data_IF_864316449905
#
_entry.id   IF_864316449905
#
_cell.length_a   1.000
_cell.length_b   1.000
_cell.length_c   1.000
_cell.angle_alpha   90.00
_cell.angle_beta   90.00
_cell.angle_gamma   90.00
#
_symmetry.space_group_name_H-M   'P 1'
#
loop_
_entity.id
_entity.type
_entity.pdbx_description
1 polymer ?
#
# COMPACT_ATOMS: atom_id res chain seq x y z
N UNK A 1 3.13 3.27 54.18
CA UNK A 1 3.72 3.13 53.02
C UNK A 1 3.71 2.21 52.56
N UNK A 2 3.05 1.99 51.02
CA UNK A 2 3.07 1.54 49.83
C UNK A 2 2.84 2.02 48.93
N UNK A 3 4.30 1.98 47.82
CA UNK A 3 3.69 2.57 46.51
C UNK A 3 3.55 1.44 45.52
N UNK A 4 2.46 1.66 44.97
CA UNK A 4 1.70 1.03 44.28
C UNK A 4 2.24 2.03 43.16
N UNK A 5 3.30 1.35 41.87
CA UNK A 5 3.55 1.24 40.71
C UNK A 5 3.18 1.44 39.46
N UNK A 6 3.53 2.67 38.93
CA UNK A 6 3.34 2.94 37.01
C UNK A 6 2.88 2.41 36.38
N UNK A 7 2.04 2.54 35.79
CA UNK A 7 1.56 1.15 34.19
C UNK A 7 0.40 2.50 33.43
N UNK A 8 0.91 3.53 33.39
CA UNK A 8 0.19 4.48 32.25
C UNK A 8 0.54 3.27 31.00
N UNK A 9 0.02 2.19 30.49
CA UNK A 9 -0.16 1.86 29.46
C UNK A 9 -0.81 2.05 28.37
N UNK A 10 -0.71 3.53 27.21
CA UNK A 10 -0.89 3.56 26.36
C UNK A 10 -0.79 2.11 25.26
N UNK A 11 -1.97 1.42 25.18
CA UNK A 11 -1.67 0.70 24.31
C UNK A 11 -3.11 0.84 22.91
N UNK A 12 -2.69 1.88 22.21
CA UNK A 12 -2.85 1.90 20.88
C UNK A 12 -2.50 1.18 19.66
N UNK A 13 -3.14 -0.10 19.99
CA UNK A 13 -2.46 -1.79 19.74
C UNK A 13 -3.92 -1.45 18.15
N UNK A 14 -3.60 -0.84 17.08
CA UNK A 14 -3.92 -1.03 15.48
C UNK A 14 -4.79 -1.95 15.84
N UNK A 15 -6.49 -1.63 15.06
CA UNK A 15 -6.90 -1.87 14.24
C UNK A 15 -6.46 -2.77 12.96
N UNK A 16 -6.29 -3.33 13.24
CA UNK A 16 -5.33 -4.35 11.61
C UNK A 16 -7.18 -4.62 10.60
N UNK A 17 -7.07 -4.12 9.94
CA UNK A 17 -8.38 -4.87 8.97
C UNK A 17 -8.18 -5.89 8.50
N UNK A 18 -9.67 -6.82 8.80
CA UNK A 18 -9.71 -7.91 8.39
C UNK A 18 -8.62 -8.00 6.12
N UNK A 19 -8.41 -7.03 5.56
CA UNK A 19 -7.81 -6.98 4.47
C UNK A 19 -6.15 -7.21 4.94
N UNK A 20 -5.70 -6.64 5.58
CA UNK A 20 -4.67 -6.56 6.59
C UNK A 20 -4.35 -7.74 7.15
N UNK A 21 -4.66 -8.44 7.71
CA UNK A 21 -4.75 -10.07 7.98
C UNK A 21 -5.02 -10.80 6.76
N UNK A 22 -5.48 -11.00 5.85
CA UNK A 22 -5.32 -11.10 4.39
C UNK A 22 -4.49 -11.55 3.89
N UNK A 23 -4.26 -10.44 3.40
CA UNK A 23 -2.54 -10.16 3.15
C UNK A 23 -1.27 -10.41 4.04
N UNK A 24 -1.52 -10.34 5.46
CA UNK A 24 -0.20 -10.76 6.27
C UNK A 24 0.10 -12.24 6.26
N UNK A 25 -1.01 -12.81 5.81
CA UNK A 25 -1.11 -14.78 6.26
C UNK A 25 -1.26 -15.50 4.83
N UNK A 26 -0.06 -15.86 4.16
CA UNK A 26 0.04 -16.53 3.15
C UNK A 26 -1.00 -17.48 2.62
N UNK A 27 -2.04 -18.26 3.40
CA UNK A 27 -2.65 -19.35 3.14
C UNK A 27 -4.21 -18.19 2.76
N UNK A 28 -4.34 -17.32 3.10
CA UNK A 28 -5.61 -16.66 3.51
C UNK A 28 -5.26 -15.50 2.37
N UNK A 29 -4.11 -14.81 1.91
CA UNK A 29 -3.62 -14.26 0.82
C UNK A 29 -3.98 -15.26 -0.71
N UNK A 30 -3.36 -16.59 -0.72
CA UNK A 30 -3.87 -17.27 -2.16
C UNK A 30 -5.08 -17.42 -2.22
N UNK A 31 -5.95 -17.94 -0.95
CA UNK A 31 -7.14 -18.11 -1.31
C UNK A 31 -7.99 -16.98 -1.86
N UNK A 32 -7.90 -16.03 -0.86
CA UNK A 32 -8.44 -14.49 -1.29
C UNK A 32 -7.99 -14.11 -2.83
N UNK A 33 -6.39 -13.95 -3.29
CA UNK A 33 -6.18 -14.27 -4.64
C UNK A 33 -7.15 -15.11 -5.63
N UNK A 34 -7.31 -16.15 -5.78
CA UNK A 34 -7.96 -17.12 -5.91
C UNK A 34 -9.71 -16.60 -6.41
N UNK A 35 -9.99 -16.11 -5.52
CA UNK A 35 -10.97 -15.48 -5.20
C UNK A 35 -11.26 -14.28 -6.07
N UNK A 36 -10.72 -13.61 -5.88
CA UNK A 36 -10.76 -12.21 -6.99
C UNK A 36 -10.06 -12.64 -8.53
N UNK A 37 -9.66 -13.49 -8.68
CA UNK A 37 -9.38 -14.13 -9.89
C UNK A 37 -10.71 -15.03 -10.62
N UNK A 38 -11.63 -15.41 -9.95
CA UNK A 38 -12.54 -15.99 -10.22
C UNK A 38 -13.83 -15.07 -10.31
N UNK A 39 -13.67 -13.62 -9.40
CA UNK A 39 -14.33 -12.38 -9.33
C UNK A 39 -13.82 -11.56 -10.57
N UNK A 40 -13.27 -11.22 -11.14
CA UNK A 40 -12.12 -10.66 -12.28
C UNK A 40 -12.16 -9.50 -11.63
N UNK A 41 -11.00 -9.59 -10.39
CA UNK A 41 -10.82 -8.26 -10.02
C UNK A 41 -9.64 -8.40 -9.13
N UNK A 42 -8.72 -9.23 -9.58
CA UNK A 42 -7.71 -9.79 -9.46
C UNK A 42 -6.42 -8.94 -9.22
N UNK A 43 -5.85 -8.16 -10.38
CA UNK A 43 -5.26 -7.18 -10.39
C UNK A 43 -5.45 -5.80 -9.02
N UNK A 44 -6.48 -5.43 -8.74
CA UNK A 44 -7.18 -5.08 -7.50
C UNK A 44 -6.36 -5.10 -6.24
N UNK A 45 -6.29 -6.74 -6.10
CA UNK A 45 -6.18 -7.25 -4.72
C UNK A 45 -4.06 -7.48 -4.97
N UNK A 46 -3.77 -7.61 -5.63
CA UNK A 46 -2.61 -7.66 -6.56
C UNK A 46 -1.59 -6.45 -6.55
N UNK A 47 -2.46 -5.49 -6.64
CA UNK A 47 -1.46 -4.14 -6.40
C UNK A 47 -1.46 -4.06 -4.62
N UNK A 48 -2.95 -4.21 -4.36
CA UNK A 48 -2.63 -4.15 -2.82
C UNK A 48 -1.69 -4.54 -2.07
N UNK A 49 -1.45 -5.91 -2.41
CA UNK A 49 0.01 -6.65 -1.91
C UNK A 49 1.27 -6.10 -2.57
N UNK A 50 1.64 -5.53 -3.89
CA UNK A 50 2.41 -5.26 -3.85
C UNK A 50 2.91 -3.50 -3.23
N UNK A 51 1.96 -2.77 -3.58
CA UNK A 51 2.01 -1.58 -2.45
C UNK A 51 2.16 -2.00 -0.95
N UNK A 52 1.93 -2.70 -0.06
CA UNK A 52 2.03 -3.62 0.79
C UNK A 52 3.40 -3.96 1.26
N UNK A 53 4.21 -4.89 0.19
CA UNK A 53 5.21 -5.01 0.03
C UNK A 53 6.26 -3.97 -0.03
N UNK A 54 5.77 -3.02 -0.85
CA UNK A 54 6.69 -1.94 -1.39
C UNK A 54 6.93 -0.69 0.17
N UNK A 55 5.58 -0.62 0.88
CA UNK A 55 5.60 0.28 1.84
C UNK A 55 6.67 -0.88 2.82
N UNK A 56 6.82 -2.08 3.47
CA UNK A 56 7.27 -2.53 3.60
C UNK A 56 8.83 -2.81 3.58
N UNK A 57 9.32 -2.75 2.56
CA UNK A 57 10.67 -2.43 1.56
C UNK A 57 10.97 -0.96 1.57
N UNK A 58 10.39 -0.16 1.76
CA UNK A 58 10.70 1.35 2.02
C UNK A 58 11.19 1.67 3.22
N UNK A 59 10.37 0.97 4.92
CA UNK A 59 10.72 0.89 6.13
C UNK A 59 11.61 0.31 6.24
N UNK A 60 12.48 -0.84 5.61
CA UNK A 60 13.79 -1.52 5.72
C UNK A 60 15.26 -0.77 5.05
N UNK A 61 14.51 -0.35 4.04
CA UNK A 61 15.77 0.86 3.10
C UNK A 61 15.53 2.01 3.93
N UNK A 62 15.50 2.78 4.79
CA UNK A 62 15.87 3.68 6.16
C UNK A 62 16.44 3.02 6.64
N UNK A 63 16.86 1.78 6.61
CA UNK A 63 18.04 1.21 7.88
C UNK A 63 19.09 0.89 6.88
N UNK A 64 19.11 1.36 5.78
CA UNK A 64 20.31 0.59 4.69
C UNK A 64 20.55 0.45 3.44
N UNK A 65 19.53 1.67 2.64
CA UNK A 65 19.89 1.97 1.54
C UNK A 65 19.24 0.89 0.24
N UNK A 66 18.43 1.30 -0.28
CA UNK A 66 17.68 0.79 -1.67
C UNK A 66 17.02 2.01 -2.46
N UNK A 67 16.85 2.27 -4.03
CA UNK A 67 16.18 3.29 -4.39
C UNK A 67 15.21 2.85 -4.75
N UNK A 68 14.25 3.30 -3.74
CA UNK A 68 12.48 2.80 -3.94
C UNK A 68 11.99 3.67 -4.76
N UNK A 69 12.39 4.73 -5.75
CA UNK A 69 11.87 4.93 -6.79
C UNK A 69 11.67 3.87 -8.03
N UNK A 70 12.41 3.04 -8.10
CA UNK A 70 12.58 2.07 -9.22
C UNK A 70 11.25 0.81 -8.99
N UNK A 71 10.77 0.69 -7.58
CA UNK A 71 9.78 -0.56 -6.89
C UNK A 71 8.38 0.55 -7.34
N UNK A 72 8.81 1.74 -7.33
CA UNK A 72 7.30 2.62 -7.19
C UNK A 72 7.50 2.65 -8.76
N UNK A 73 7.54 2.89 -9.67
CA UNK A 73 7.89 2.97 -11.12
C UNK A 73 7.45 1.54 -11.57
N UNK A 74 7.89 0.65 -10.99
CA UNK A 74 7.35 -0.60 -11.65
C UNK A 74 5.79 -0.76 -11.44
N UNK A 75 5.37 -0.82 -9.91
CA UNK A 75 3.76 -0.26 -9.63
C UNK A 75 2.95 0.74 -10.07
N UNK A 76 3.74 1.96 -10.77
CA UNK A 76 3.01 2.88 -11.42
C UNK A 76 2.61 2.16 -13.02
N UNK A 77 3.82 1.40 -13.89
CA UNK A 77 3.77 0.92 -14.82
C UNK A 77 2.67 0.06 -15.04
N UNK A 78 2.46 -0.86 -14.10
CA UNK A 78 1.71 -2.40 -14.19
C UNK A 78 0.13 -2.01 -13.61
N UNK A 79 0.26 -0.66 -13.03
CA UNK A 79 -1.33 -0.90 -12.32
C UNK A 79 -2.05 0.36 -12.61
N UNK A 80 -0.90 1.53 -13.02
CA UNK A 80 -1.71 2.84 -12.91
C UNK A 80 -1.55 3.56 -13.90
N UNK A 81 -0.57 3.25 -14.60
CA UNK A 81 -0.59 3.75 -16.38
C UNK A 81 -1.94 3.47 -17.46
N UNK A 82 -2.01 4.41 -18.12
CA UNK A 82 -3.13 4.09 -19.45
C UNK A 82 -2.63 2.87 -20.07
N UNK A 83 -3.81 2.26 -20.23
CA UNK A 83 -3.58 0.69 -21.01
C UNK A 83 -2.79 -0.71 -20.47
N UNK A 84 -2.34 -0.70 -19.34
CA UNK A 84 -1.58 -1.44 -18.79
C UNK A 84 -3.03 -2.36 -18.53
N UNK A 85 -1.84 -3.84 -19.02
CA UNK A 85 -3.38 -4.89 -18.45
C UNK A 85 -3.82 -4.82 -17.35
N UNK A 86 -3.23 -4.64 -16.13
CA UNK A 86 -3.38 -4.68 -14.73
C UNK A 86 -3.62 -3.26 -14.18
N UNK A 87 -4.48 -2.25 -15.55
CA UNK A 87 -5.08 -1.08 -14.66
C UNK A 87 -5.93 -1.19 -14.14
N UNK A 88 -5.75 -0.76 -12.59
CA UNK A 88 -6.60 -0.55 -11.85
C UNK A 88 -7.49 0.28 -12.06
N UNK A 89 -9.23 -0.08 -11.52
CA UNK A 89 -10.09 0.80 -11.58
C UNK A 89 -9.74 2.31 -10.46
N UNK A 90 -9.37 3.18 -10.10
CA UNK A 90 -9.44 4.07 -9.66
C UNK A 90 -9.39 5.76 -9.86
N UNK A 91 -9.87 6.09 -9.01
CA UNK A 91 -10.78 8.10 -10.09
C UNK A 91 -9.11 8.62 -10.48
N UNK A 92 -9.23 9.43 -11.56
CA UNK A 92 -9.01 9.97 -12.49
C UNK A 92 -8.32 11.21 -11.81
N UNK A 93 -8.69 11.41 -10.49
CA UNK A 93 -7.74 12.60 -9.62
C UNK A 93 -6.83 11.80 -8.94
N UNK A 94 -7.03 10.93 -8.59
CA UNK A 94 -5.76 10.20 -7.49
C UNK A 94 -4.62 9.51 -8.60
N UNK A 95 -5.66 8.63 -10.09
CA UNK A 95 -4.57 8.52 -10.98
C UNK A 95 -3.68 9.40 -11.27
N UNK A 96 -4.37 10.86 -11.66
CA UNK A 96 -3.08 11.71 -11.75
C UNK A 96 -2.41 12.43 -10.92
N UNK A 97 -2.57 12.59 -10.01
CA UNK A 97 -1.62 12.73 -8.53
C UNK A 97 -0.59 11.83 -8.36
N UNK A 98 -0.44 10.20 -8.53
CA UNK A 98 -0.01 9.51 -8.49
C UNK A 98 0.90 9.31 -10.15
N UNK A 99 0.20 9.79 -11.03
CA UNK A 99 1.31 10.18 -12.60
C UNK A 99 2.28 11.08 -11.99
N UNK A 100 1.77 12.19 -11.76
CA UNK A 100 2.33 13.35 -11.05
C UNK A 100 3.86 13.28 -10.43
N UNK A 101 4.19 12.36 -9.66
CA UNK A 101 5.56 11.70 -9.28
C UNK A 101 6.04 10.49 -10.02
N UNK A 102 5.42 10.22 -11.44
CA UNK A 102 6.51 9.49 -12.18
C UNK A 102 7.75 10.16 -12.36
N UNK A 103 7.91 10.93 -12.18
CA UNK A 103 9.41 11.40 -12.61
C UNK A 103 10.45 11.24 -11.01
N UNK A 104 11.25 10.94 -10.94
CA UNK A 104 12.63 11.04 -9.98
C UNK A 104 12.75 11.90 -9.09
N UNK A 105 12.51 13.01 -9.84
CA UNK A 105 12.69 14.34 -8.88
C UNK A 105 11.77 14.71 -8.56
N UNK A 106 10.52 14.61 -8.50
CA UNK A 106 9.20 14.93 -8.41
C UNK A 106 8.96 13.81 -7.02
N UNK A 107 9.43 12.63 -7.30
CA UNK A 107 9.39 11.64 -6.15
C UNK A 107 10.54 11.43 -5.37
N UNK A 108 11.51 12.35 -5.14
CA UNK A 108 12.56 12.65 -4.60
C UNK A 108 11.64 13.71 -3.48
N UNK A 109 11.20 14.81 -4.47
CA UNK A 109 10.33 15.73 -3.58
C UNK A 109 8.69 15.67 -2.32
N UNK A 110 8.55 14.08 -2.45
CA UNK A 110 7.74 14.03 -1.93
C UNK A 110 8.21 13.53 0.07
N UNK A 111 9.68 13.33 0.08
CA UNK A 111 10.16 13.48 1.21
C UNK A 111 9.62 11.91 1.88
N UNK A 112 10.25 11.25 2.80
CA UNK A 112 10.07 9.72 3.08
C UNK A 112 8.61 9.62 3.99
N UNK A 113 8.14 10.61 4.30
CA UNK A 113 6.52 11.27 4.73
C UNK A 113 5.30 10.91 3.67
N UNK A 114 5.89 11.24 2.84
CA UNK A 114 4.91 11.22 1.43
C UNK A 114 5.13 10.31 0.88
N UNK A 115 6.24 9.94 0.37
CA UNK A 115 6.25 8.35 -0.28
C UNK A 115 5.25 7.15 0.48
N UNK A 116 5.18 7.08 1.66
CA UNK A 116 4.59 6.58 2.41
C UNK A 116 3.20 6.41 2.93
N UNK A 117 2.74 8.06 2.33
CA UNK A 117 1.40 7.95 1.89
C UNK A 117 0.66 8.33 0.99
N UNK A 118 1.67 8.49 -0.56
CA UNK A 118 1.07 8.24 -1.61
C UNK A 118 0.00 6.98 -1.87
N UNK A 119 -0.13 6.03 -1.28
CA UNK A 119 -1.28 4.76 -2.10
C UNK A 119 -1.96 4.88 -0.79
N UNK A 120 -1.82 5.46 0.48
CA UNK A 120 -2.15 5.46 1.60
C UNK A 120 -3.95 6.54 1.77
N UNK A 121 -4.23 7.34 0.56
CA UNK A 121 -5.80 7.78 0.26
C UNK A 121 -6.61 6.71 0.31
N UNK A 122 -6.21 5.55 -0.64
CA UNK A 122 -7.04 4.32 -0.77
C UNK A 122 -6.97 3.53 0.29
N UNK A 123 -6.16 3.12 0.77
CA UNK A 123 -6.54 2.31 1.87
C UNK A 123 -7.14 2.32 3.30
N UNK A 124 -7.26 3.82 3.53
CA UNK A 124 -8.43 4.49 4.44
C UNK A 124 -9.50 4.42 4.12
N UNK A 125 -10.12 4.34 2.90
CA UNK A 125 -11.09 4.57 2.19
C UNK A 125 -11.62 3.39 1.06
N UNK A 126 -11.41 2.41 1.37
CA UNK A 126 -12.16 0.78 0.96
C UNK A 126 -13.77 1.31 0.52
N UNK A 127 -13.89 2.31 -0.17
CA UNK A 127 -15.22 2.74 -0.58
C UNK A 127 -15.35 2.41 -2.47
N UNK A 128 -13.93 2.63 -2.94
CA UNK A 128 -13.78 3.22 -4.37
C UNK A 128 -13.82 1.99 -4.98
N UNK A 129 -12.56 1.30 -4.62
CA UNK A 129 -12.51 0.02 -5.28
C UNK A 129 -13.46 -1.16 -5.25
N UNK A 130 -14.31 -0.94 -6.78
CA UNK A 130 -15.42 -1.68 -6.62
C UNK A 130 -14.91 -2.97 -6.81
N UNK A 131 -14.78 -4.02 -5.64
CA UNK A 131 -15.12 -5.58 -5.88
C UNK A 131 -16.57 -5.59 -6.91
#
# INVERSE_FOLDING_TARGET
>A
MEKKTSGIGSKSHLRETRLATIMGFLPLEHAFGEFCRKALCHESFQFLVDVSKFKSSVHAAHQGGNDSYEEFIVIVDEYIEDNSNFEVNIDSRTKKEILGFGDRSAYASLGTAKSRCLFYWQLCNCTTLRF
#
